data_IF_172675922619
#
_entry.id   IF_172675922619
#
_cell.length_a   1.000
_cell.length_b   1.000
_cell.length_c   1.000
_cell.angle_alpha   90.00
_cell.angle_beta   90.00
_cell.angle_gamma   90.00
#
_symmetry.space_group_name_H-M   'P 1'
#
loop_
_entity.id
_entity.type
_entity.pdbx_description
1 polymer ?
#
# COMPACT_ATOMS: atom_id res chain seq x y z
N UNK A 1 4.75 0.44 -17.04
CA UNK A 1 4.49 1.35 -15.67
C UNK A 1 4.07 -0.46 -15.06
N UNK A 2 4.91 -0.30 -13.60
CA UNK A 2 4.62 -1.11 -12.50
C UNK A 2 2.95 -1.26 -12.30
N UNK A 3 2.22 -2.73 -12.61
CA UNK A 3 0.97 -2.61 -11.91
C UNK A 3 0.87 -2.31 -10.33
N UNK A 4 -0.27 -1.85 -10.10
CA UNK A 4 -0.82 -1.15 -8.66
C UNK A 4 -0.26 -2.16 -7.63
N UNK A 5 -1.17 -3.44 -8.15
CA UNK A 5 -1.04 -4.65 -6.90
C UNK A 5 0.52 -5.14 -7.12
N UNK A 6 1.46 -4.91 -7.78
CA UNK A 6 3.18 -5.08 -7.42
C UNK A 6 3.82 -4.25 -6.92
N UNK A 7 3.56 -2.78 -6.75
CA UNK A 7 4.10 -1.68 -5.59
C UNK A 7 4.10 -2.18 -4.59
N UNK A 8 4.75 -1.32 -3.75
CA UNK A 8 5.54 -1.09 -2.48
C UNK A 8 4.83 0.11 -2.06
N UNK A 9 4.69 0.34 -0.78
CA UNK A 9 4.11 1.44 0.07
C UNK A 9 4.66 3.07 -0.53
N UNK A 10 6.25 2.61 -0.81
CA UNK A 10 6.84 4.15 -1.11
C UNK A 10 6.31 4.56 -2.36
N UNK A 11 6.38 3.07 -3.31
CA UNK A 11 5.92 3.70 -4.73
C UNK A 11 4.33 4.37 -4.81
N UNK A 12 3.48 3.36 -4.24
CA UNK A 12 2.36 3.84 -3.83
C UNK A 12 1.71 5.32 -3.37
N UNK A 13 2.55 5.67 -2.43
CA UNK A 13 2.95 6.94 -1.88
C UNK A 13 3.28 8.34 -2.79
N UNK A 14 4.10 7.92 -3.35
CA UNK A 14 4.39 8.60 -4.66
C UNK A 14 3.76 8.48 -5.43
N UNK A 15 2.88 7.91 -6.15
CA UNK A 15 1.76 7.79 -7.43
C UNK A 15 0.70 8.68 -6.67
N UNK A 16 0.37 9.08 -5.50
CA UNK A 16 -0.71 9.93 -4.42
C UNK A 16 0.34 11.23 -4.56
N UNK A 17 0.81 11.49 -4.53
CA UNK A 17 1.44 12.66 -4.29
C UNK A 17 1.84 13.49 -5.63
N UNK A 18 2.20 12.76 -6.88
CA UNK A 18 2.42 12.97 -7.95
C UNK A 18 1.00 13.07 -8.44
N UNK A 19 0.08 12.33 -8.44
CA UNK A 19 -1.37 12.80 -8.70
C UNK A 19 -2.14 13.77 -7.89
N UNK A 20 -2.00 14.35 -6.56
CA UNK A 20 -1.96 15.70 -5.92
C UNK A 20 -1.50 16.84 -6.23
N UNK A 21 -0.23 16.25 -7.26
CA UNK A 21 0.87 17.75 -7.18
C UNK A 21 0.27 18.28 -8.75
N UNK A 22 -0.11 17.27 -9.63
CA UNK A 22 -1.11 17.13 -10.70
C UNK A 22 -2.75 17.78 -10.54
N UNK A 23 -3.02 18.28 -9.74
CA UNK A 23 -4.19 18.50 -9.58
C UNK A 23 -5.35 18.03 -10.08
N UNK A 24 -5.28 16.20 -10.06
CA UNK A 24 -6.24 15.41 -11.07
C UNK A 24 -7.27 15.16 -10.01
N UNK A 25 -8.33 15.56 -10.47
CA UNK A 25 -9.63 14.97 -10.27
C UNK A 25 -10.08 13.64 -10.34
N UNK A 26 -9.26 12.64 -10.73
CA UNK A 26 -9.60 11.37 -11.09
C UNK A 26 -8.99 10.79 -9.75
N UNK A 27 -11.16 10.65 -9.27
CA UNK A 27 -10.82 10.06 -8.11
C UNK A 27 -11.13 8.68 -7.74
N UNK A 28 -11.35 7.75 -9.09
CA UNK A 28 -11.20 6.70 -9.51
C UNK A 28 -9.79 6.15 -9.19
N UNK A 29 -9.09 7.27 -9.49
CA UNK A 29 -7.36 6.52 -9.97
C UNK A 29 -6.86 6.94 -8.06
N UNK A 30 -7.67 8.02 -7.28
CA UNK A 30 -7.17 8.42 -6.13
C UNK A 30 -7.44 7.54 -5.19
N UNK A 31 -8.51 6.58 -5.25
CA UNK A 31 -9.47 5.83 -4.65
C UNK A 31 -8.86 4.00 -4.79
N UNK A 32 -8.31 4.16 -5.83
CA UNK A 32 -7.33 2.75 -6.03
C UNK A 32 -6.09 2.73 -5.73
N UNK A 33 -5.47 3.60 -5.75
CA UNK A 33 -3.75 3.90 -4.93
C UNK A 33 -4.44 3.81 -3.09
N UNK A 34 -5.34 4.08 -2.93
CA UNK A 34 -5.40 4.19 -1.45
C UNK A 34 -6.02 2.72 -1.09
N UNK A 35 -6.73 1.93 -1.72
CA UNK A 35 -6.83 0.62 -1.12
C UNK A 35 -5.13 -0.13 -1.79
N UNK A 36 -4.35 0.04 -2.44
CA UNK A 36 -3.40 -0.87 -2.37
C UNK A 36 -2.50 -0.15 -1.46
N UNK A 37 -2.66 0.99 -1.07
CA UNK A 37 -1.77 1.37 0.21
C UNK A 37 -2.10 0.52 1.19
N UNK A 38 -3.46 0.69 1.64
CA UNK A 38 -3.85 -0.57 2.74
C UNK A 38 -3.37 -1.87 2.76
N UNK A 39 -3.58 -2.51 1.47
CA UNK A 39 -3.27 -3.60 0.97
C UNK A 39 -1.83 -3.99 1.88
N UNK A 40 -0.98 -3.23 1.38
CA UNK A 40 0.35 -2.75 1.00
C UNK A 40 0.68 -2.86 2.81
N UNK A 41 0.35 -2.32 3.37
CA UNK A 41 0.36 -1.79 4.87
C UNK A 41 0.01 -3.20 5.69
N UNK A 42 -1.04 -3.86 5.38
CA UNK A 42 -1.93 -4.67 5.83
C UNK A 42 -1.06 -6.18 5.97
N UNK A 43 -0.32 -6.54 4.88
CA UNK A 43 0.63 -7.43 4.64
C UNK A 43 1.80 -6.83 5.29
N UNK A 44 2.41 -6.15 4.92
CA UNK A 44 3.64 -5.33 5.82
C UNK A 44 3.37 -6.03 7.58
N UNK A 45 2.36 -5.49 8.14
CA UNK A 45 1.90 -5.80 9.09
C UNK A 45 1.71 -7.49 9.49
N UNK A 46 1.11 -8.28 9.11
CA UNK A 46 1.11 -9.64 8.82
C UNK A 46 2.39 -10.36 8.57
N UNK A 47 3.45 -9.86 8.15
CA UNK A 47 4.82 -10.29 8.71
C UNK A 47 5.45 -9.90 10.29
N UNK A 48 5.04 -8.86 10.99
CA UNK A 48 5.51 -8.83 12.33
C UNK A 48 4.49 -9.64 13.27
N UNK A 49 3.31 -10.45 12.89
CA UNK A 49 2.86 -11.01 13.95
C UNK A 49 2.76 -13.00 14.15
N UNK A 50 3.64 -13.16 13.04
CA UNK A 50 3.69 -14.68 12.98
C UNK A 50 5.08 -15.14 14.21
N UNK A 51 5.90 -14.01 14.62
CA UNK A 51 6.82 -14.17 15.21
C UNK A 51 6.66 -14.64 16.79
N UNK A 52 5.03 -14.57 17.42
CA UNK A 52 5.53 -14.90 19.20
C UNK A 52 4.42 -15.95 18.82
N UNK A 53 4.43 -17.59 18.72
CA UNK A 53 3.58 -18.36 19.06
C UNK A 53 4.46 -20.02 19.31
N UNK A 54 5.30 -19.62 18.88
CA UNK A 54 6.00 -21.23 19.35
C UNK A 54 6.78 -20.94 20.33
N UNK A 55 6.28 -21.13 21.66
CA UNK A 55 6.74 -22.07 22.65
C UNK A 55 6.26 -21.95 24.29
N UNK A 56 5.49 -22.45 24.53
CA UNK A 56 5.02 -23.09 25.78
C UNK A 56 5.15 -24.45 26.17
N UNK A 57 6.11 -25.26 25.90
CA UNK A 57 6.35 -26.60 26.51
C UNK A 57 6.94 -26.79 27.72
#
# INVERSE_FOLDING_TARGET
>A
MKPLGEMNIEELTGALEALDDAHSEDTALRLALYLELRRAASEEWVFEEVGDLTEAG
#
